data_IF_343344186705
#
_entry.id   IF_343344186705
#
_cell.length_a   1.000
_cell.length_b   1.000
_cell.length_c   1.000
_cell.angle_alpha   90.00
_cell.angle_beta   90.00
_cell.angle_gamma   90.00
#
_symmetry.space_group_name_H-M   'P 1'
#
loop_
_entity.id
_entity.type
_entity.pdbx_description
1 polymer ?
#
# COMPACT_ATOMS: atom_id res chain seq x y z
N UNK A 1 -3.71 -25.23 -28.54
CA UNK A 1 -4.08 -23.77 -28.18
C UNK A 1 -2.97 -23.11 -26.82
N UNK A 2 -2.38 -21.92 -27.42
CA UNK A 2 -1.31 -22.25 -26.15
C UNK A 2 -1.69 -20.79 -25.47
N UNK A 3 -1.77 -21.40 -23.86
CA UNK A 3 -2.72 -20.09 -23.38
C UNK A 3 -1.22 -19.63 -22.79
N UNK A 4 -1.04 -18.29 -23.39
CA UNK A 4 0.03 -17.58 -22.98
C UNK A 4 -0.35 -16.78 -21.37
N UNK A 5 -0.39 -17.29 -20.18
CA UNK A 5 -0.34 -17.15 -18.81
C UNK A 5 0.08 -15.25 -18.94
N UNK A 6 -1.03 -14.45 -19.26
CA UNK A 6 -0.18 -13.09 -18.75
C UNK A 6 0.37 -12.79 -17.70
N UNK A 7 1.69 -13.16 -17.77
CA UNK A 7 2.59 -12.88 -16.50
C UNK A 7 2.46 -11.16 -15.91
N UNK A 8 1.96 -11.82 -14.59
CA UNK A 8 1.87 -10.05 -13.70
C UNK A 8 3.23 -9.45 -13.96
N UNK A 9 3.02 -8.11 -14.49
CA UNK A 9 4.38 -7.10 -14.66
C UNK A 9 4.07 -6.05 -13.88
N UNK A 10 5.40 -5.67 -13.03
CA UNK A 10 5.92 -5.29 -11.59
C UNK A 10 6.80 -4.41 -12.64
N UNK A 11 6.47 -3.06 -12.62
CA UNK A 11 7.05 -1.34 -12.62
C UNK A 11 7.42 -0.81 -11.23
N UNK A 12 8.69 -0.29 -11.63
CA UNK A 12 8.86 0.84 -10.38
C UNK A 12 8.56 1.97 -11.36
N UNK A 13 7.61 2.73 -10.14
CA UNK A 13 7.25 3.64 -10.44
C UNK A 13 7.36 5.08 -9.82
N UNK A 14 8.45 4.89 -8.51
CA UNK A 14 8.49 6.07 -7.69
C UNK A 14 9.08 7.31 -8.41
N UNK A 15 9.66 6.79 -9.40
CA UNK A 15 10.20 8.01 -10.20
C UNK A 15 9.04 9.47 -11.09
N UNK A 16 8.00 8.90 -10.81
CA UNK A 16 6.18 9.99 -11.17
C UNK A 16 6.04 10.33 -9.60
N UNK A 17 6.83 10.02 -8.35
CA UNK A 17 6.63 10.20 -7.22
C UNK A 17 7.35 10.45 -5.81
N UNK A 18 7.95 11.24 -6.65
CA UNK A 18 9.61 11.81 -6.01
C UNK A 18 9.21 12.57 -4.85
N UNK A 19 8.21 13.27 -4.60
CA UNK A 19 7.88 13.74 -3.36
C UNK A 19 7.44 13.06 -2.35
N UNK A 20 6.78 11.46 -2.42
CA UNK A 20 6.44 10.80 -1.48
C UNK A 20 7.63 9.22 -1.53
N UNK A 21 8.12 9.49 -2.02
CA UNK A 21 9.58 8.29 -1.41
C UNK A 21 10.87 8.82 -1.07
N UNK A 22 11.17 7.96 -0.40
CA UNK A 22 12.45 8.03 0.08
C UNK A 22 12.78 8.67 1.45
N UNK A 23 12.10 9.16 2.10
CA UNK A 23 11.44 9.89 3.37
C UNK A 23 10.50 9.82 4.79
N UNK A 24 11.23 10.25 5.24
CA UNK A 24 9.80 10.19 6.49
C UNK A 24 8.65 11.14 6.26
N UNK A 25 7.91 10.51 6.72
CA UNK A 25 6.52 11.14 6.87
C UNK A 25 5.23 10.97 7.59
N UNK A 26 4.50 11.52 7.92
CA UNK A 26 3.22 11.57 8.97
C UNK A 26 2.07 11.21 8.20
N UNK A 27 1.30 9.97 9.18
CA UNK A 27 0.10 10.27 8.79
C UNK A 27 -0.92 11.22 8.52
N UNK A 28 -2.35 11.63 7.90
CA UNK A 28 -2.66 12.71 8.01
C UNK A 28 -4.40 12.39 8.54
N UNK A 29 -4.48 11.00 8.49
CA UNK A 29 -5.76 10.47 9.32
C UNK A 29 -5.13 9.13 10.00
N UNK A 30 -6.59 8.88 10.51
CA UNK A 30 -6.27 7.73 11.28
C UNK A 30 -6.46 6.40 10.38
N UNK A 31 -5.52 5.42 10.92
CA UNK A 31 -5.36 4.36 9.51
C UNK A 31 -4.56 2.98 10.52
N UNK A 32 -5.01 1.94 9.70
CA UNK A 32 -5.02 0.81 10.70
C UNK A 32 -3.92 0.21 9.78
N UNK A 33 -2.62 -0.79 10.54
CA UNK A 33 -2.16 -1.54 9.84
C UNK A 33 -2.74 -3.10 10.43
N UNK A 34 -2.88 -4.15 9.25
CA UNK A 34 -3.75 -5.37 9.18
C UNK A 34 -2.65 -6.49 8.70
N UNK A 35 -2.67 -7.75 9.21
CA UNK A 35 -2.26 -8.92 8.55
C UNK A 35 -3.53 -9.12 7.32
N UNK A 36 -3.16 -9.14 5.78
CA UNK A 36 -3.85 -9.60 4.83
C UNK A 36 -3.44 -11.20 5.11
N UNK A 37 -4.93 -12.25 4.80
CA UNK A 37 -4.52 -13.64 4.87
C UNK A 37 -4.41 -13.74 3.05
N UNK A 38 -4.80 -12.97 2.45
CA UNK A 38 -5.19 -12.74 0.98
C UNK A 38 -3.77 -13.11 0.27
N UNK A 39 -3.36 -14.24 -0.39
CA UNK A 39 -2.37 -14.40 -1.13
C UNK A 39 -1.65 -13.22 -2.34
N UNK A 40 -3.31 -12.45 -2.71
CA UNK A 40 -3.36 -12.37 -4.24
C UNK A 40 -2.95 -10.52 -3.92
N UNK A 41 -1.57 -9.87 -4.95
CA UNK A 41 -1.48 -8.60 -5.29
C UNK A 41 -0.19 -7.94 -4.16
N UNK A 42 -0.41 -8.62 -2.87
CA UNK A 42 0.33 -8.64 -1.77
C UNK A 42 2.11 -8.74 -1.97
N UNK A 43 2.87 -7.97 -1.73
CA UNK A 43 4.74 -8.36 -1.77
C UNK A 43 4.84 -8.50 0.17
N UNK A 44 3.77 -7.73 1.02
CA UNK A 44 3.54 -7.83 2.41
C UNK A 44 3.01 -8.22 2.43
N UNK A 45 2.63 -9.08 4.15
CA UNK A 45 1.87 -9.94 5.05
C UNK A 45 0.92 -8.49 4.99
N UNK A 46 1.51 -6.94 5.51
CA UNK A 46 0.75 -6.44 5.71
C UNK A 46 0.17 -5.25 5.11
N UNK A 47 -0.99 -5.31 4.72
CA UNK A 47 -1.75 -3.66 4.27
C UNK A 47 -2.02 -2.51 5.14
N UNK A 48 -1.77 -1.41 5.21
CA UNK A 48 -2.05 -0.14 5.80
C UNK A 48 -3.41 0.22 5.17
N UNK A 49 -4.44 0.62 5.77
CA UNK A 49 -5.39 1.10 5.25
C UNK A 49 -6.17 2.16 6.26
N UNK A 50 -7.25 2.89 5.91
CA UNK A 50 -7.77 3.75 7.00
C UNK A 50 -8.96 3.03 8.05
N UNK A 51 -9.09 3.50 9.14
CA UNK A 51 -9.33 2.31 10.23
C UNK A 51 -10.95 2.03 9.56
N UNK A 52 -11.25 3.72 9.31
CA UNK A 52 -12.97 3.20 8.48
C UNK A 52 -13.46 2.15 7.41
N UNK A 53 -12.10 1.94 6.68
CA UNK A 53 -12.08 0.78 5.94
C UNK A 53 -11.79 -0.14 5.99
N UNK A 54 -11.19 -0.53 7.34
CA UNK A 54 -11.07 -1.96 8.50
C UNK A 54 -11.97 -2.71 8.31
N UNK A 55 -11.43 -4.23 7.81
CA UNK A 55 -11.79 -5.32 8.67
C UNK A 55 -13.27 -5.84 7.92
N UNK A 56 -12.58 -7.19 7.43
CA UNK A 56 -13.77 -8.22 7.42
C UNK A 56 -13.05 -9.98 7.01
N UNK A 57 -12.06 -9.96 6.48
CA UNK A 57 -11.15 -10.91 6.14
C UNK A 57 -9.60 -10.89 6.61
N UNK A 58 -9.16 -10.80 7.58
CA UNK A 58 -7.89 -10.64 8.09
C UNK A 58 -7.37 -10.13 9.95
N UNK A 59 -6.50 -10.07 10.41
CA UNK A 59 -6.21 -9.61 11.46
C UNK A 59 -5.41 -8.33 11.67
N UNK A 60 -6.15 -7.16 12.78
CA UNK A 60 -5.54 -6.28 13.03
C UNK A 60 -4.08 -6.18 13.79
N UNK A 61 -3.14 -5.91 13.05
CA UNK A 61 -1.87 -5.91 13.93
C UNK A 61 -1.80 -4.46 15.18
N UNK A 62 -2.04 -3.18 14.50
CA UNK A 62 -1.62 -1.90 15.07
C UNK A 62 -2.97 -1.05 14.75
N UNK A 63 -3.52 0.06 15.19
CA UNK A 63 -3.99 1.31 15.53
C UNK A 63 -2.84 2.38 15.03
N UNK A 64 -3.10 2.67 14.02
CA UNK A 64 -1.70 4.08 13.49
C UNK A 64 -2.54 5.51 13.80
N UNK A 65 -2.58 6.06 14.76
CA UNK A 65 -3.15 7.36 14.98
C UNK A 65 -2.50 8.58 14.46
N UNK A 66 -3.08 9.21 13.38
CA UNK A 66 -2.71 10.26 12.49
C UNK A 66 -1.50 11.07 13.46
N UNK A 67 -0.82 11.79 12.51
CA UNK A 67 0.84 12.16 13.29
C UNK A 67 1.91 10.66 13.54
N UNK A 68 1.35 9.55 13.15
CA UNK A 68 2.18 8.68 13.16
C UNK A 68 3.21 8.65 12.00
N UNK A 69 4.49 8.22 12.05
CA UNK A 69 5.76 8.39 11.52
C UNK A 69 6.17 7.08 10.77
N UNK A 70 5.89 7.47 9.68
CA UNK A 70 6.22 6.21 8.21
C UNK A 70 6.90 6.60 7.36
N UNK A 71 7.75 5.89 6.78
CA UNK A 71 8.89 5.49 5.68
C UNK A 71 8.51 5.15 4.53
N UNK A 72 7.94 5.80 3.63
CA UNK A 72 7.96 5.65 1.90
C UNK A 72 9.10 4.81 1.44
N UNK A 73 9.32 3.46 0.88
CA UNK A 73 10.75 3.03 0.03
C UNK A 73 10.23 2.93 -1.36
N UNK A 74 9.46 2.73 -1.82
CA UNK A 74 8.94 2.47 -3.44
C UNK A 74 7.23 3.15 -3.53
N UNK A 75 7.07 2.90 -5.03
CA UNK A 75 5.82 3.22 -5.27
C UNK A 75 6.06 1.80 -6.74
N UNK A 76 5.17 0.88 -6.07
CA UNK A 76 5.20 0.06 -7.54
C UNK A 76 3.85 -0.26 -8.64
N UNK A 77 3.88 -0.49 -9.66
CA UNK A 77 2.97 -0.98 -10.73
C UNK A 77 2.45 -2.19 -10.60
N UNK A 78 1.25 -2.57 -10.82
CA UNK A 78 1.24 -3.88 -11.02
C UNK A 78 0.09 -4.17 -12.06
N UNK A 79 0.98 -4.79 -13.14
CA UNK A 79 -0.29 -5.16 -14.32
C UNK A 79 -0.92 -6.54 -14.54
N UNK A 80 -1.99 -6.55 -14.00
CA UNK A 80 -2.52 -8.22 -14.71
C UNK A 80 -3.98 -8.06 -15.49
N UNK A 81 -4.57 -8.99 -16.26
CA UNK A 81 -5.15 -9.15 -17.44
C UNK A 81 -6.50 -8.28 -17.06
N UNK A 82 -7.07 -8.60 -15.40
CA UNK A 82 -8.00 -7.58 -15.26
C UNK A 82 -7.56 -6.37 -14.36
N UNK A 83 -6.51 -6.38 -13.90
CA UNK A 83 -6.50 -5.10 -12.76
C UNK A 83 -5.10 -4.59 -12.81
N UNK A 84 -4.94 -2.91 -12.81
CA UNK A 84 -4.08 -2.45 -12.83
C UNK A 84 -3.75 -1.52 -11.74
N UNK A 85 -3.29 -1.33 -10.60
CA UNK A 85 -2.61 -1.33 -9.42
C UNK A 85 -1.25 -0.40 -9.20
N UNK A 86 -1.38 0.91 -8.79
CA UNK A 86 -0.20 1.13 -8.19
C UNK A 86 -0.45 0.95 -6.24
N UNK A 87 0.84 0.95 -6.21
CA UNK A 87 1.05 0.48 -4.12
C UNK A 87 2.03 1.22 -4.06
N UNK A 88 1.81 1.61 -2.66
CA UNK A 88 3.10 2.36 -1.91
C UNK A 88 3.45 1.26 -0.80
N UNK A 89 5.16 0.68 -0.98
CA UNK A 89 5.65 -0.05 -0.08
C UNK A 89 6.02 0.80 1.01
N UNK A 90 6.04 0.57 2.09
CA UNK A 90 6.44 1.67 3.17
C UNK A 90 6.71 0.55 4.41
N UNK A 91 7.23 1.49 5.96
CA UNK A 91 7.30 0.66 6.49
C UNK A 91 6.95 1.19 7.64
N UNK A 92 6.72 1.11 9.06
CA UNK A 92 6.47 1.74 10.07
C UNK A 92 6.90 1.25 11.51
N UNK A 93 7.46 1.59 12.60
CA UNK A 93 7.87 0.72 13.47
C UNK A 93 6.64 0.85 14.75
N UNK A 94 6.54 -0.21 15.12
CA UNK A 94 5.36 -0.29 16.09
C UNK A 94 6.14 -1.27 17.48
N UNK A 95 6.16 -0.52 18.42
CA UNK A 95 6.49 -1.49 19.70
C UNK A 95 8.19 -2.02 19.53
N UNK A 96 8.83 -0.66 18.67
CA UNK A 96 10.39 -1.07 18.56
C UNK A 96 10.83 -2.01 17.25
N UNK A 97 9.43 -2.60 17.09
CA UNK A 97 9.76 -3.35 15.38
C UNK A 97 9.36 -2.47 13.90
N UNK A 98 10.45 -2.69 13.34
CA UNK A 98 9.74 -2.16 11.69
C UNK A 98 9.61 -3.36 11.31
N UNK A 99 8.17 -2.65 10.85
CA UNK A 99 6.98 -3.61 10.31
C UNK A 99 6.97 -3.00 8.38
N UNK A 100 7.30 -3.96 7.58
CA UNK A 100 7.01 -3.00 6.46
C UNK A 100 5.30 -3.27 5.78
N UNK A 101 4.49 -3.03 4.95
CA UNK A 101 3.73 -2.30 4.81
C UNK A 101 3.12 -2.10 2.81
N UNK A 102 1.89 -2.58 2.61
CA UNK A 102 1.43 -1.86 1.52
C UNK A 102 0.59 -1.04 1.55
N UNK A 103 0.23 0.08 1.14
CA UNK A 103 -0.75 0.95 0.64
C UNK A 103 -1.12 1.29 -0.69
N UNK A 104 -2.23 0.57 -0.95
CA UNK A 104 -3.17 0.75 -2.66
C UNK A 104 -3.30 1.96 -2.73
N UNK A 105 -2.65 2.87 -3.75
CA UNK A 105 -2.80 4.40 -3.69
C UNK A 105 -4.14 4.57 -5.08
N UNK A 106 -4.05 3.88 -6.08
CA UNK A 106 -4.84 3.16 -7.16
C UNK A 106 -4.94 1.80 -7.92
N UNK A 107 -6.21 1.49 -8.09
CA UNK A 107 -6.53 0.22 -8.72
C UNK A 107 -7.68 0.42 -9.87
N UNK A 108 -7.55 -0.03 -10.67
CA UNK A 108 -8.64 -0.20 -12.20
C UNK A 108 -8.78 -1.72 -11.96
N UNK A 109 -9.86 -1.79 -11.26
CA UNK A 109 -10.85 -3.56 -11.25
C UNK A 109 -12.04 -3.49 -12.58
N UNK A 110 -11.31 -4.47 -13.63
CA UNK A 110 -12.79 -4.49 -14.76
C UNK A 110 -13.00 -3.48 -15.21
N UNK A 111 -12.34 -2.42 -15.21
CA UNK A 111 -12.68 -0.79 -15.84
C UNK A 111 -12.99 0.21 -15.00
N UNK A 112 -13.36 0.15 -13.62
CA UNK A 112 -13.36 0.68 -12.55
C UNK A 112 -12.32 0.84 -11.62
N UNK A 113 -11.82 2.59 -11.68
CA UNK A 113 -10.77 2.95 -10.84
C UNK A 113 -10.65 3.74 -9.81
N UNK A 114 -10.28 3.36 -8.82
CA UNK A 114 -10.73 3.69 -7.65
C UNK A 114 -9.01 4.16 -7.17
N UNK A 115 -9.42 5.60 -7.21
CA UNK A 115 -8.21 6.28 -6.56
C UNK A 115 -8.04 6.54 -4.91
N UNK A 116 -7.23 6.30 -4.20
CA UNK A 116 -7.13 6.84 -2.74
C UNK A 116 -6.08 8.22 -2.50
N UNK A 117 -6.71 9.07 -1.53
CA UNK A 117 -5.66 9.84 -1.14
C UNK A 117 -4.69 9.21 -0.26
N UNK A 118 -3.43 9.90 -0.75
CA UNK A 118 -2.46 9.75 -0.10
C UNK A 118 -2.70 9.94 1.40
N UNK A 119 -2.72 9.43 2.67
CA UNK A 119 -2.92 9.77 3.72
C UNK A 119 -1.66 9.63 4.66
N UNK A 120 -0.39 10.68 4.09
CA UNK A 120 0.95 11.08 4.66
C UNK A 120 1.35 11.99 3.86
N UNK A 121 2.03 12.82 5.17
CA UNK A 121 2.78 14.37 4.56
C UNK A 121 4.22 14.18 4.88
N UNK A 122 5.44 14.68 3.93
CA UNK A 122 6.37 14.90 4.06
C UNK A 122 6.81 15.51 5.50
N UNK A 123 7.60 15.07 6.32
CA UNK A 123 8.51 15.91 7.27
C UNK A 123 8.45 17.07 6.86
N UNK A 124 8.33 17.78 7.51
CA UNK A 124 8.98 19.63 6.82
C UNK A 124 10.10 19.58 8.31
#
# INVERSE_FOLDING_TARGET
MIVTACAAKTENMSHYYPEYVGGDFFLTEDMALFENDEQNFSFFKNALVRQTDCCSSGRQIALLPKGTKVQISNILRYINFTNDCNEAIGNVTINGKRLDFEYFVNCNYQGVKVAKDLPWKRKL
#
